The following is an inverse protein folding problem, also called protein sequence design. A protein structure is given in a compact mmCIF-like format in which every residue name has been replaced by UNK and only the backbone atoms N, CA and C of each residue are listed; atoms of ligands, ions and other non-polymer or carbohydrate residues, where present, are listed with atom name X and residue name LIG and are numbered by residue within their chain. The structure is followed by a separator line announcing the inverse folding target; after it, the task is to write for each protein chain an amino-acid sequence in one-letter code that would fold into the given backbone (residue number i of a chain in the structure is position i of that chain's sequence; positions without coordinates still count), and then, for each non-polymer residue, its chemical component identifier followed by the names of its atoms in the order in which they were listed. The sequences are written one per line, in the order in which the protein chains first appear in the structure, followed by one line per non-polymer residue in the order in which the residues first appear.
data_IF_780845711538
#
_entry.id   IF_780845711538
#
_cell.length_a   1.000
_cell.length_b   1.000
_cell.length_c   1.000
_cell.angle_alpha   90.00
_cell.angle_beta   90.00
_cell.angle_gamma   90.00
#
_symmetry.space_group_name_H-M   'P 1'
#
loop_
_entity.id
_entity.type
_entity.pdbx_description
1 polymer ?
#
# COMPACT_ATOMS: atom_id res chain seq x y z
N UNK A 1 -13.67 8.26 -5.97
CA UNK A 1 -12.24 8.39 -7.20
C UNK A 1 -13.39 8.20 -8.32
N UNK A 2 -13.75 9.00 -9.56
CA UNK A 2 -14.59 8.74 -10.45
C UNK A 2 -13.49 8.15 -11.46
N UNK A 3 -12.44 8.52 -11.49
CA UNK A 3 -11.13 8.31 -12.44
C UNK A 3 -10.54 6.38 -11.71
N UNK A 4 -10.89 6.06 -10.75
CA UNK A 4 -10.77 4.53 -10.17
C UNK A 4 -11.66 3.90 -10.97
N UNK A 5 -12.82 4.34 -11.08
CA UNK A 5 -14.45 3.58 -11.41
C UNK A 5 -14.13 3.35 -12.96
N UNK A 6 -13.52 4.81 -13.58
CA UNK A 6 -13.20 4.74 -15.39
C UNK A 6 -12.02 3.52 -15.76
N UNK A 7 -11.27 4.34 -14.43
CA UNK A 7 -10.38 3.03 -14.59
C UNK A 7 -10.72 1.36 -14.95
N UNK A 8 -11.40 1.20 -13.57
CA UNK A 8 -11.94 -0.68 -13.42
C UNK A 8 -12.54 -0.92 -15.08
N UNK A 9 -13.55 -0.02 -15.19
CA UNK A 9 -14.60 -0.12 -16.81
C UNK A 9 -13.23 -0.31 -17.60
N UNK A 10 -12.47 0.53 -17.83
CA UNK A 10 -11.87 0.71 -19.11
C UNK A 10 -11.15 -0.87 -19.19
N UNK A 11 -10.45 -1.18 -18.07
CA UNK A 11 -9.72 -2.53 -18.18
C UNK A 11 -10.21 -3.82 -18.53
N UNK A 12 -12.23 -3.74 -18.22
CA UNK A 12 -13.16 -4.63 -18.43
C UNK A 12 -13.06 -4.55 -19.56
N UNK A 13 -13.28 -3.39 -20.30
CA UNK A 13 -13.23 -3.55 -21.36
C UNK A 13 -12.24 -3.78 -22.94
N UNK A 14 -10.86 -3.64 -21.78
CA UNK A 14 -9.90 -4.18 -23.12
C UNK A 14 -9.65 -5.51 -22.73
N UNK A 15 -10.35 -6.68 -21.08
CA UNK A 15 -9.73 -7.55 -20.84
C UNK A 15 -11.16 -8.40 -21.50
N UNK A 16 -12.41 -8.30 -21.93
CA UNK A 16 -13.56 -8.25 -22.42
C UNK A 16 -14.60 -9.19 -21.14
N UNK A 17 -14.51 -8.44 -20.58
CA UNK A 17 -14.73 -8.24 -19.10
C UNK A 17 -15.82 -7.39 -18.43
N UNK A 18 -17.24 -7.97 -18.11
CA UNK A 18 -18.01 -7.02 -17.19
C UNK A 18 -17.87 -6.63 -16.37
N UNK A 19 -16.88 -5.35 -15.82
CA UNK A 19 -16.84 -5.69 -14.40
C UNK A 19 -18.06 -4.71 -14.07
N UNK A 20 -18.48 -4.91 -12.46
CA UNK A 20 -19.70 -4.85 -11.63
C UNK A 20 -18.82 -4.02 -10.18
N UNK A 21 -18.54 -2.81 -10.20
CA UNK A 21 -18.25 -2.03 -8.70
C UNK A 21 -19.43 -1.83 -7.52
N UNK A 22 -18.77 -2.95 -6.49
CA UNK A 22 -19.56 -1.92 -5.67
C UNK A 22 -19.02 -1.25 -4.36
N UNK A 23 -19.50 -0.35 -4.02
CA UNK A 23 -18.67 0.41 -2.89
C UNK A 23 -19.46 -0.14 -1.56
N UNK A 24 -17.91 -0.20 -0.69
CA UNK A 24 -18.37 -0.16 0.52
C UNK A 24 -18.04 0.17 1.80
N UNK A 25 -18.68 0.57 2.54
CA UNK A 25 -18.19 1.69 3.28
C UNK A 25 -17.21 1.22 4.80
N UNK A 26 -16.24 1.26 4.67
CA UNK A 26 -14.98 0.58 5.67
C UNK A 26 -14.86 0.64 7.13
N UNK A 27 -16.28 1.71 7.17
CA UNK A 27 -16.48 1.64 9.12
C UNK A 27 -18.00 0.94 9.23
N UNK A 28 -18.27 -0.42 8.18
CA UNK A 28 -18.90 -1.40 8.67
C UNK A 28 -18.46 -2.43 9.21
N UNK A 29 -16.72 -2.60 7.99
CA UNK A 29 -16.17 -3.55 8.30
C UNK A 29 -15.51 -3.34 9.84
N UNK A 30 -15.11 -2.28 10.40
CA UNK A 30 -14.77 -2.19 11.55
C UNK A 30 -15.37 -2.64 12.69
N UNK A 31 -17.28 -2.53 12.46
CA UNK A 31 -18.01 -3.13 13.05
C UNK A 31 -18.02 -4.22 13.25
N UNK A 32 -17.47 -5.67 12.39
CA UNK A 32 -17.74 -6.57 12.09
C UNK A 32 -18.43 -7.10 11.47
N UNK A 33 -19.15 -6.51 10.48
CA UNK A 33 -20.13 -6.64 9.21
C UNK A 33 -19.60 -7.17 8.37
N UNK A 34 -18.78 -8.40 7.96
CA UNK A 34 -17.94 -9.05 6.94
C UNK A 34 -18.46 -9.32 5.86
N UNK A 35 -19.81 -9.66 5.87
CA UNK A 35 -20.85 -10.12 4.76
C UNK A 35 -20.88 -9.45 3.18
N UNK A 36 -20.32 -8.20 3.63
CA UNK A 36 -20.59 -7.25 2.38
C UNK A 36 -19.07 -7.70 1.37
N UNK A 37 -18.14 -8.53 2.02
CA UNK A 37 -17.19 -8.98 1.33
C UNK A 37 -17.46 -10.46 0.77
N UNK A 38 -18.54 -11.20 0.89
CA UNK A 38 -18.74 -12.35 0.81
C UNK A 38 -19.33 -12.46 -0.89
N UNK A 39 -18.34 -13.34 -1.76
CA UNK A 39 -19.02 -13.40 -2.98
C UNK A 39 -18.09 -12.56 -4.15
N UNK A 40 -16.99 -11.53 -3.31
CA UNK A 40 -16.09 -10.64 -4.25
C UNK A 40 -15.56 -11.40 -4.85
N UNK A 41 -15.25 -10.87 -6.68
CA UNK A 41 -14.68 -11.44 -6.88
C UNK A 41 -12.85 -11.20 -6.86
N UNK A 42 -12.90 -9.66 -6.76
CA UNK A 42 -11.45 -9.00 -6.09
C UNK A 42 -12.15 -7.63 -5.56
N UNK A 43 -10.84 -7.20 -4.14
CA UNK A 43 -11.04 -5.83 -3.50
C UNK A 43 -9.80 -4.76 -4.28
N UNK A 44 -10.46 -3.84 -4.11
CA UNK A 44 -9.96 -2.78 -4.35
C UNK A 44 -9.40 -1.86 -2.89
N UNK A 45 -8.45 -1.30 -2.52
CA UNK A 45 -8.31 -0.11 -1.35
C UNK A 45 -7.79 0.64 -2.51
N UNK A 46 -8.77 1.69 -2.14
CA UNK A 46 -7.98 3.26 -3.24
C UNK A 46 -7.03 3.62 -1.75
N UNK A 47 -6.80 5.10 -2.42
CA UNK A 47 -5.92 5.92 -2.07
C UNK A 47 -6.99 6.61 -1.08
N UNK A 48 -6.64 7.93 -0.25
CA UNK A 48 -7.12 8.06 0.89
C UNK A 48 -6.67 8.66 1.97
N UNK A 49 -7.02 10.03 3.09
CA UNK A 49 -6.66 10.53 3.88
C UNK A 49 -7.23 10.61 5.39
N UNK A 50 -6.68 10.42 6.36
CA UNK A 50 -7.51 10.50 7.52
C UNK A 50 -8.04 9.03 8.64
N UNK A 51 -8.46 9.21 9.45
CA UNK A 51 -8.50 7.99 10.44
C UNK A 51 -9.77 7.01 10.01
N UNK A 52 -10.36 7.76 9.33
CA UNK A 52 -12.06 7.30 9.01
C UNK A 52 -11.52 5.92 8.63
N UNK A 53 -12.45 4.76 9.00
CA UNK A 53 -12.29 3.56 8.31
C UNK A 53 -11.01 2.74 7.98
N UNK A 54 -9.87 3.06 8.53
CA UNK A 54 -8.86 2.47 8.00
C UNK A 54 -9.08 1.13 8.46
N UNK A 55 -9.33 0.81 10.23
CA UNK A 55 -8.95 -0.40 10.28
C UNK A 55 -9.75 -0.93 9.67
N UNK A 56 -11.34 -0.74 8.95
CA UNK A 56 -11.95 -1.50 8.57
C UNK A 56 -11.01 -1.77 7.01
N UNK A 57 -10.31 -0.89 6.29
CA UNK A 57 -9.43 -1.33 5.05
C UNK A 57 -8.69 -2.31 5.63
N UNK A 58 -8.00 -2.61 6.95
CA UNK A 58 -7.04 -3.48 7.41
C UNK A 58 -7.45 -4.50 7.52
N UNK A 59 -9.05 -4.96 7.72
CA UNK A 59 -9.80 -5.88 7.71
C UNK A 59 -9.61 -6.40 6.12
N UNK A 60 -10.39 -5.48 5.46
CA UNK A 60 -10.73 -5.58 3.96
C UNK A 60 -9.54 -6.44 3.61
N UNK A 61 -8.07 -6.22 3.78
CA UNK A 61 -6.59 -6.65 3.05
C UNK A 61 -6.31 -7.96 3.80
N UNK A 62 -6.81 -8.29 5.09
CA UNK A 62 -6.82 -9.45 5.56
C UNK A 62 -7.79 -10.36 5.06
N UNK A 63 -9.05 -10.30 4.73
CA UNK A 63 -9.65 -11.00 4.34
C UNK A 63 -9.65 -11.32 3.01
N UNK A 64 -8.97 -10.27 2.11
CA UNK A 64 -8.45 -10.62 0.83
C UNK A 64 -7.32 -11.63 0.77
N UNK A 65 -6.12 -11.28 1.75
CA UNK A 65 -4.88 -12.38 1.72
C UNK A 65 -5.52 -13.54 2.04
N UNK A 66 -6.22 -13.82 3.60
CA UNK A 66 -6.83 -15.60 3.93
C UNK A 66 -7.62 -16.11 3.08
N UNK A 67 -8.86 -14.98 2.30
CA UNK A 67 -9.64 -16.06 1.25
C UNK A 67 -9.08 -16.35 0.31
N UNK A 68 -7.97 -15.85 -0.10
CA UNK A 68 -7.27 -15.33 -1.48
C UNK A 68 -8.19 -14.63 -2.20
N UNK A 69 -8.33 -13.92 -2.11
CA UNK A 69 -9.58 -12.84 -2.97
C UNK A 69 -8.43 -11.84 -3.40
N UNK A 70 -8.64 -11.65 -4.56
CA UNK A 70 -7.31 -11.12 -5.71
C UNK A 70 -7.88 -9.69 -5.27
N UNK A 71 -6.50 -8.82 -4.98
CA UNK A 71 -6.26 -7.22 -3.82
C UNK A 71 -5.40 -6.81 -4.95
N UNK A 72 -6.42 -5.24 -5.06
CA UNK A 72 -5.16 -3.86 -5.33
C UNK A 72 -5.45 -2.95 -4.44
N UNK A 73 -4.21 -2.87 -4.01
CA UNK A 73 -3.90 -1.61 -3.15
C UNK A 73 -3.75 -0.80 -3.62
N UNK A 74 -4.02 0.86 -3.69
CA UNK A 74 -3.64 2.17 -4.38
C UNK A 74 -3.23 2.87 -2.88
N UNK A 75 -2.43 3.58 -2.88
CA UNK A 75 -1.41 4.72 -1.92
C UNK A 75 -1.45 4.24 -0.36
N UNK A 76 -2.69 4.92 0.73
CA UNK A 76 -3.27 4.30 1.67
C UNK A 76 -3.51 2.61 1.61
N UNK A 77 -4.24 1.92 0.32
CA UNK A 77 -3.89 0.53 0.19
C UNK A 77 -2.57 0.06 0.76
N UNK A 78 -1.87 0.38 0.05
CA UNK A 78 -0.36 -0.56 -0.17
C UNK A 78 -0.20 -0.32 1.08
N UNK A 79 -0.04 1.11 2.48
CA UNK A 79 -0.13 1.09 3.74
C UNK A 79 -0.95 0.32 4.47
N UNK A 80 -1.86 0.27 4.29
CA UNK A 80 -2.78 -1.09 5.31
C UNK A 80 -2.35 -2.46 4.56
N UNK A 81 -2.30 -2.79 3.48
CA UNK A 81 -2.01 -4.22 3.19
C UNK A 81 -0.28 -3.96 4.39
N UNK A 82 0.50 -3.11 4.00
CA UNK A 82 2.17 -3.22 4.96
C UNK A 82 1.18 -3.91 6.26
N UNK A 83 0.22 -2.77 6.77
CA UNK A 83 -0.02 -2.50 8.31
C UNK A 83 -0.80 -4.49 8.74
N UNK A 84 -1.62 -4.65 7.89
CA UNK A 84 -1.77 -5.87 8.12
C UNK A 84 -1.08 -7.01 8.11
N UNK A 85 -0.44 -7.37 7.06
CA UNK A 85 1.05 -7.90 7.09
C UNK A 85 1.69 -8.23 8.66
N UNK A 86 2.37 -7.18 8.90
CA UNK A 86 3.10 -6.76 10.03
C UNK A 86 2.68 -6.92 11.01
N UNK A 87 1.49 -7.02 11.41
CA UNK A 87 0.69 -7.23 12.02
C UNK A 87 -0.15 -8.91 12.74
N UNK A 88 0.00 -9.22 11.59
CA UNK A 88 -0.79 -10.90 11.62
C UNK A 88 0.62 -12.22 11.08
N UNK A 89 1.09 -11.75 10.26
CA UNK A 89 2.32 -12.44 9.51
C UNK A 89 3.85 -12.50 10.07
N UNK A 90 4.40 -10.78 10.12
CA UNK A 90 5.20 -10.81 10.58
C UNK A 90 5.49 -10.59 12.52
N UNK A 91 4.16 -10.35 12.87
CA UNK A 91 4.16 -10.51 14.55
C UNK A 91 4.52 -9.21 15.55
N UNK A 92 4.29 -8.21 14.64
CA UNK A 92 3.99 -6.51 15.13
C UNK A 92 2.92 -6.14 15.44
N UNK A 93 2.78 -6.32 17.34
CA UNK A 93 1.65 -6.76 17.34
C UNK A 93 1.57 -4.80 17.73
N UNK A 94 0.22 -4.47 17.50
CA UNK A 94 0.27 -3.16 17.42
C UNK A 94 0.62 -2.17 15.73
N UNK A 95 1.24 -2.95 15.28
CA UNK A 95 1.90 -2.27 14.21
C UNK A 95 1.01 -1.47 13.38
N UNK A 96 1.19 0.22 13.09
CA UNK A 96 0.77 1.18 12.15
C UNK A 96 1.24 2.32 11.24
N UNK A 97 0.41 3.02 11.21
CA UNK A 97 0.37 4.20 10.73
C UNK A 97 1.03 5.15 11.59
N UNK A 98 2.46 6.41 11.42
CA UNK A 98 1.98 7.49 12.46
C UNK A 98 1.48 8.51 12.08
N UNK A 99 1.20 8.67 11.26
CA UNK A 99 -0.42 8.95 11.08
C UNK A 99 -1.49 8.81 11.64
N UNK A 100 -1.81 7.96 11.45
CA UNK A 100 -3.12 7.85 12.39
C UNK A 100 -2.66 7.49 13.89
N UNK A 101 -2.06 6.68 14.60
CA UNK A 101 -1.53 6.74 16.00
C UNK A 101 0.10 7.30 15.68
N UNK A 102 0.36 7.43 16.27
CA UNK A 102 1.47 8.28 16.52
C UNK A 102 2.60 7.94 18.07
N UNK A 103 1.91 7.16 18.43
CA UNK A 103 2.44 6.67 19.69
C UNK A 103 2.53 4.72 19.54
N UNK A 104 2.04 4.05 18.72
CA UNK A 104 2.60 2.62 17.86
C UNK A 104 3.73 2.51 18.03
N UNK A 105 3.84 1.13 19.13
CA UNK A 105 5.06 0.97 19.12
C UNK A 105 5.86 0.26 17.97
N UNK A 106 5.31 -0.06 17.04
CA UNK A 106 5.50 -0.57 15.64
C UNK A 106 5.39 -0.01 14.63
N UNK A 107 6.15 1.51 14.22
CA UNK A 107 5.62 2.75 13.25
C UNK A 107 5.96 1.97 11.22
N UNK A 108 5.03 1.01 11.13
CA UNK A 108 5.35 0.78 9.95
C UNK A 108 5.36 1.53 8.57
N UNK A 109 4.56 2.34 8.98
CA UNK A 109 4.31 3.67 8.16
C UNK A 109 4.69 4.47 8.49
N UNK A 110 5.46 5.69 8.28
CA UNK A 110 5.76 6.66 9.04
C UNK A 110 6.28 7.66 8.07
N UNK A 111 6.50 9.14 8.06
CA UNK A 111 7.11 10.31 7.96
C UNK A 111 8.51 10.36 7.30
N UNK A 112 9.07 10.31 6.42
CA UNK A 112 10.22 9.96 6.06
C UNK A 112 11.10 11.25 6.72
N UNK A 113 11.47 11.38 7.82
CA UNK A 113 12.23 12.16 8.72
C UNK A 113 13.83 12.02 8.59
N UNK A 114 14.45 11.14 7.85
CA UNK A 114 15.46 11.08 7.47
C UNK A 114 15.99 10.92 6.01
N UNK A 115 16.48 11.94 5.36
CA UNK A 115 16.65 12.01 3.90
C UNK A 115 18.12 12.28 3.75
N UNK A 116 19.62 11.11 3.20
CA UNK A 116 20.69 11.10 2.92
C UNK A 116 20.51 12.44 1.91
N UNK A 117 20.95 13.81 1.83
CA UNK A 117 21.08 14.56 0.84
C UNK A 117 22.15 14.05 -0.08
N UNK A 118 22.15 14.50 -1.60
CA UNK A 118 23.21 14.12 -2.96
C UNK A 118 24.37 14.31 -2.31
N UNK A 119 24.50 15.31 -1.09
CA UNK A 119 26.09 15.16 -0.42
C UNK A 119 26.62 14.81 -0.05
N UNK A 120 25.30 13.98 0.80
CA UNK A 120 25.93 12.60 2.20
C UNK A 120 25.39 13.25 3.32
N UNK A 121 24.86 14.49 3.39
CA UNK A 121 24.37 14.93 4.59
C UNK A 121 22.97 14.31 5.17
N UNK A 122 23.00 14.05 6.07
CA UNK A 122 21.35 13.66 6.55
C UNK A 122 20.46 14.85 7.13
N UNK A 123 19.94 15.00 6.42
CA UNK A 123 18.23 15.70 6.72
C UNK A 123 17.42 15.33 7.74
N UNK A 124 17.57 16.05 8.85
CA UNK A 124 16.68 15.36 9.74
C UNK A 124 15.27 16.80 9.69
N UNK A 125 13.99 15.82 9.02
CA UNK A 125 13.02 16.93 8.94
C UNK A 125 12.71 16.46 10.29
N UNK A 126 12.16 17.63 11.65
CA UNK A 126 11.38 17.09 12.63
C UNK A 126 9.81 16.77 12.55
N UNK A 127 8.71 16.94 13.57
CA UNK A 127 7.84 16.78 13.03
C UNK A 127 6.67 18.18 13.02
N UNK A 128 7.76 19.34 13.34
CA UNK A 128 7.42 20.87 13.49
C UNK A 128 7.77 21.79 11.78
N UNK A 129 8.92 20.39 10.65
CA UNK A 129 9.07 21.29 9.78
C UNK A 129 8.13 21.28 8.41
N UNK A 130 7.81 22.27 8.08
CA UNK A 130 6.64 22.63 7.06
C UNK A 130 6.70 21.37 6.11
N UNK A 131 5.74 20.78 6.58
CA UNK A 131 4.75 19.45 6.03
C UNK A 131 4.34 19.54 4.57
N UNK A 132 4.30 20.97 4.27
CA UNK A 132 4.57 20.98 2.47
C UNK A 132 5.46 20.50 2.17
N UNK A 133 6.61 20.47 2.70
CA UNK A 133 7.97 20.28 1.54
C UNK A 133 8.32 18.40 1.99
N UNK A 134 7.30 18.03 2.63
CA UNK A 134 7.48 16.01 2.52
C UNK A 134 6.55 16.04 1.65
N UNK A 135 5.50 16.35 1.14
CA UNK A 135 4.79 15.68 0.06
C UNK A 135 5.75 14.88 -1.22
N UNK A 136 5.74 14.16 -1.61
CA UNK A 136 5.88 13.48 -2.99
C UNK A 136 5.02 13.61 -4.04
N UNK A 137 5.03 14.41 -4.88
CA UNK A 137 3.73 14.22 -5.91
C UNK A 137 4.37 14.60 -6.88
N UNK A 138 3.76 13.64 -8.16
CA UNK A 138 3.96 13.67 -9.40
C UNK A 138 4.09 12.49 -10.03
N UNK A 139 4.62 12.78 -11.11
CA UNK A 139 5.50 10.97 -11.94
C UNK A 139 6.83 10.66 -10.85
N UNK A 140 6.79 9.56 -10.28
CA UNK A 140 8.03 9.08 -9.50
C UNK A 140 8.53 7.75 -10.42
N UNK A 141 9.25 7.72 -10.85
CA UNK A 141 10.57 6.36 -10.92
C UNK A 141 10.28 5.60 -10.03
N UNK A 142 9.78 3.96 -10.42
CA UNK A 142 9.74 2.85 -9.88
C UNK A 142 10.83 2.26 -10.76
N UNK A 143 11.18 1.13 -9.63
CA UNK A 143 12.01 0.05 -10.13
C UNK A 143 11.53 -1.10 -10.03
N UNK A 144 11.04 -1.99 -11.14
CA UNK A 144 10.45 -3.40 -10.46
C UNK A 144 11.27 -4.50 -10.23
N UNK A 145 11.68 -5.50 -9.63
CA UNK A 145 12.15 -6.22 -8.82
C UNK A 145 12.14 -7.42 -9.85
N UNK A 146 12.93 -8.15 -10.49
CA UNK A 146 12.79 -9.19 -11.57
C UNK A 146 11.99 -10.42 -10.74
N UNK A 147 11.36 -11.46 -11.62
CA UNK A 147 10.45 -12.09 -10.93
C UNK A 147 9.42 -11.79 -10.39
N UNK A 148 9.04 -10.58 -10.06
CA UNK A 148 7.79 -10.09 -9.76
C UNK A 148 6.72 -10.11 -10.54
N UNK A 149 5.29 -10.45 -10.03
CA UNK A 149 4.55 -10.31 -10.33
C UNK A 149 3.88 -8.58 -10.88
N UNK A 150 4.86 -7.55 -10.41
CA UNK A 150 4.40 -6.56 -10.55
C UNK A 150 5.06 -6.21 -12.03
N UNK A 151 6.28 -6.45 -11.95
CA UNK A 151 7.09 -6.38 -13.32
C UNK A 151 6.24 -7.39 -14.45
N UNK A 152 5.68 -8.50 -14.06
CA UNK A 152 4.69 -9.20 -15.49
C UNK A 152 3.98 -8.73 -15.72
N UNK A 153 3.10 -7.79 -14.65
CA UNK A 153 1.72 -6.81 -15.30
C UNK A 153 2.22 -5.46 -16.26
N UNK A 154 3.28 -5.20 -15.83
CA UNK A 154 3.56 -3.79 -16.45
C UNK A 154 4.57 -4.60 -17.62
N UNK A 155 4.95 -5.92 -17.64
CA UNK A 155 6.16 -5.61 -19.06
C UNK A 155 7.06 -4.79 -18.86
N UNK A 156 7.54 -4.09 -18.17
CA UNK A 156 8.83 -3.30 -17.71
C UNK A 156 9.91 -3.31 -16.69
N UNK A 157 10.86 -2.94 -16.70
CA UNK A 157 11.89 -2.94 -16.02
C UNK A 157 11.40 -1.73 -14.59
N UNK A 158 11.40 -0.92 -15.47
CA UNK A 158 10.79 0.79 -14.95
C UNK A 158 9.49 1.18 -15.23
N UNK A 159 9.06 2.24 -14.87
CA UNK A 159 7.75 2.49 -14.68
C UNK A 159 7.77 3.66 -14.20
N UNK A 160 6.43 4.75 -14.60
CA UNK A 160 6.50 5.92 -13.53
C UNK A 160 5.10 6.07 -13.55
N UNK A 161 4.48 6.28 -12.03
CA UNK A 161 3.30 6.05 -11.30
C UNK A 161 3.26 7.24 -10.39
N UNK A 162 1.83 8.03 -10.74
CA UNK A 162 2.08 9.63 -10.14
C UNK A 162 1.64 8.81 -8.41
N UNK A 163 2.36 9.93 -8.13
CA UNK A 163 2.39 9.53 -6.04
C UNK A 163 1.69 10.95 -5.70
N UNK A 164 0.62 10.83 -4.77
CA UNK A 164 0.55 12.02 -4.04
C UNK A 164 0.25 11.46 -2.12
N UNK A 165 1.42 11.16 -1.73
CA UNK A 165 1.41 11.05 -0.40
C UNK A 165 2.62 11.45 0.80
N UNK A 166 2.78 11.72 1.77
CA UNK A 166 4.05 11.98 2.75
C UNK A 166 4.32 10.65 3.53
N UNK A 167 3.63 9.93 3.86
CA UNK A 167 3.66 8.87 4.94
C UNK A 167 4.25 7.88 4.01
N UNK A 168 5.43 6.64 4.47
CA UNK A 168 5.70 5.72 3.33
C UNK A 168 6.31 4.95 4.58
N UNK A 169 6.39 3.26 4.08
CA UNK A 169 6.96 2.14 4.34
C UNK A 169 7.89 2.45 5.44
N UNK A 170 8.46 2.27 6.16
CA UNK A 170 9.52 2.47 7.13
C UNK A 170 10.49 1.34 6.97
N UNK A 171 12.11 1.96 6.51
CA UNK A 171 12.80 1.05 5.78
C UNK A 171 13.32 0.13 6.23
N UNK A 172 13.61 1.12 7.86
CA UNK A 172 13.87 -0.33 8.92
C UNK A 172 13.35 -0.93 9.23
N UNK A 173 12.03 -1.11 9.02
CA UNK A 173 11.38 -2.80 9.13
C UNK A 173 11.66 -3.44 7.71
N UNK A 174 11.86 -2.88 7.17
CA UNK A 174 11.80 -4.00 5.43
C UNK A 174 12.47 -4.92 6.04
N UNK A 175 13.77 -5.08 5.88
CA UNK A 175 14.14 -6.66 6.29
C UNK A 175 13.55 -7.50 7.23
N UNK A 176 12.48 -7.36 8.52
CA UNK A 176 11.77 -8.26 9.03
C UNK A 176 10.85 -8.23 8.23
N UNK A 177 9.92 -7.68 7.94
CA UNK A 177 8.83 -7.88 6.54
C UNK A 177 9.36 -8.98 5.44
N UNK A 178 10.09 -9.11 4.98
CA UNK A 178 10.90 -9.83 3.85
C UNK A 178 11.20 -11.16 4.45
N UNK A 179 11.95 -10.88 5.51
CA UNK A 179 11.52 -12.53 6.29
C UNK A 179 10.75 -12.89 6.47
N UNK A 180 9.59 -12.11 6.80
CA UNK A 180 7.99 -12.86 7.15
C UNK A 180 7.40 -12.94 5.75
N UNK A 181 8.14 -12.90 4.43
CA UNK A 181 7.55 -13.19 3.25
C UNK A 181 7.07 -12.09 2.26
N UNK A 182 6.93 -10.72 2.80
CA UNK A 182 6.27 -9.98 1.97
C UNK A 182 7.38 -9.54 0.78
N UNK A 183 6.96 -9.10 -0.08
CA UNK A 183 7.97 -8.68 -1.21
C UNK A 183 7.85 -7.09 -1.94
N UNK A 184 9.10 -6.99 -1.43
CA UNK A 184 8.84 -5.18 -2.03
C UNK A 184 9.39 -5.16 -3.66
N UNK A 185 8.18 -5.59 -4.39
CA UNK A 185 8.23 -5.51 -5.76
C UNK A 185 8.37 -4.68 -6.38
N UNK A 186 8.08 -3.05 -5.96
CA UNK A 186 8.48 -2.15 -6.77
C UNK A 186 9.70 -1.05 -5.44
N UNK A 187 10.49 -0.56 -5.97
CA UNK A 187 11.16 0.80 -5.10
C UNK A 187 11.58 1.99 -6.21
N UNK A 188 11.57 3.17 -5.21
CA UNK A 188 12.54 4.40 -6.11
C UNK A 188 13.49 3.93 -6.72
N UNK A 189 14.10 5.29 -7.54
CA UNK A 189 14.86 5.44 -8.48
C UNK A 189 16.52 5.19 -7.86
N UNK A 190 16.75 5.45 -6.80
CA UNK A 190 17.45 5.26 -5.24
C UNK A 190 17.32 4.00 -4.71
N UNK A 191 16.26 3.05 -4.73
CA UNK A 191 16.23 2.14 -3.83
C UNK A 191 15.70 2.24 -2.55
N UNK A 192 16.14 3.39 -1.84
CA UNK A 192 15.68 3.74 -0.55
C UNK A 192 13.93 3.85 -0.22
N UNK A 193 12.93 3.81 -1.32
CA UNK A 193 11.84 3.59 -1.04
C UNK A 193 11.13 2.72 -1.26
N UNK A 194 10.09 2.32 -0.50
CA UNK A 194 9.07 0.82 -1.55
C UNK A 194 7.64 1.84 -1.93
N UNK A 195 7.86 1.33 -3.44
CA UNK A 195 6.90 1.80 -3.98
C UNK A 195 5.46 0.77 -4.44
N UNK A 196 6.13 -0.56 -4.17
CA UNK A 196 5.31 -1.97 -4.63
C UNK A 196 5.19 -2.91 -3.65
N UNK A 197 4.52 -3.24 -3.16
CA UNK A 197 4.36 -4.74 -2.13
C UNK A 197 3.51 -5.81 -3.02
N UNK A 198 4.06 -7.30 -2.79
CA UNK A 198 3.07 -8.60 -3.37
C UNK A 198 3.44 -9.66 -2.58
N UNK A 199 2.62 -10.47 -2.75
CA UNK A 199 2.20 -12.16 -1.90
C UNK A 199 2.96 -12.74 -3.06
N UNK A 200 3.97 -13.69 -2.66
CA UNK A 200 3.58 -14.51 -3.71
C UNK A 200 2.99 -15.89 -3.82
N UNK A 201 2.35 -16.29 -2.32
CA UNK A 201 1.93 -17.48 -2.40
C UNK A 201 0.22 -16.74 -2.27
N UNK A 202 0.17 -15.93 -3.14
CA UNK A 202 -1.22 -15.32 -3.58
C UNK A 202 -1.81 -15.42 -4.77
N UNK A 203 -3.23 -15.80 -5.44
CA UNK A 203 -3.14 -15.45 -6.71
C UNK A 203 -2.67 -14.69 -7.45
N UNK A 204 -3.29 -13.40 -6.40
CA UNK A 204 -2.68 -12.07 -7.67
C UNK A 204 -3.16 -11.17 -5.71
N UNK A 205 -2.40 -10.41 -5.57
CA UNK A 205 -1.79 -9.78 -4.20
C UNK A 205 -1.12 -8.44 -4.37
N UNK A 206 -1.33 -7.14 -4.70
CA UNK A 206 -0.22 -6.60 -5.73
C UNK A 206 -0.70 -4.70 -4.61
N UNK A 207 0.06 -4.04 -4.61
CA UNK A 207 -0.25 -2.85 -3.92
C UNK A 207 0.63 -1.93 -3.63
#
# INVERSE_FOLDING_TARGET
YKSLSESLIHAGIHTDTKVKIEYLDSESLEQGDLSSLDGLDAILVPGGFGKRGVEGKIIAAQVAREQKIPYLGICLGMQVAVIEYARHIAGMERAHSTEFDPETPNPVIALVTEWEAADGSIEQRDKDSDLGGTMRLGGQTCQLGEGTLARKLYGADEIVERHRHRYEVNSQIVPKLEAAGLVFSGRSADGELVEMVELRDHPWFVA
#
